data_IF_848595020053
#
_entry.id   IF_848595020053
#
_cell.length_a   1.000
_cell.length_b   1.000
_cell.length_c   1.000
_cell.angle_alpha   90.00
_cell.angle_beta   90.00
_cell.angle_gamma   90.00
#
_symmetry.space_group_name_H-M   'P 1'
#
loop_
_entity.id
_entity.type
_entity.pdbx_description
1 polymer ?
#
# COMPACT_ATOMS: atom_id res chain seq x y z
N UNK A 1 6.38 -12.21 -10.04
CA UNK A 1 5.76 -12.44 -9.63
C UNK A 1 5.07 -11.60 -9.32
N UNK A 2 3.29 -10.97 -9.70
CA UNK A 2 2.74 -9.34 -10.04
C UNK A 2 1.71 -10.07 -9.18
N UNK A 3 0.64 -9.13 -8.59
CA UNK A 3 -0.66 -8.99 -7.36
C UNK A 3 -1.28 -7.95 -7.50
N UNK A 4 -2.23 -8.13 -7.90
CA UNK A 4 -3.17 -6.46 -7.95
C UNK A 4 -4.37 -6.34 -6.53
N UNK A 5 -4.21 -4.70 -6.29
CA UNK A 5 -5.30 -5.05 -5.23
C UNK A 5 -6.23 -3.77 -5.45
N UNK A 6 -7.29 -3.66 -5.62
CA UNK A 6 -8.10 -2.59 -5.65
C UNK A 6 -8.87 -2.00 -4.61
N UNK A 7 -9.13 -0.88 -4.74
CA UNK A 7 -9.42 -0.05 -3.92
C UNK A 7 -9.97 1.05 -3.86
N UNK A 8 -10.62 1.74 -3.27
CA UNK A 8 -11.32 3.47 -3.47
C UNK A 8 -10.91 4.70 -2.92
N UNK A 9 -10.87 5.47 -3.08
CA UNK A 9 -11.16 6.85 -2.75
C UNK A 9 -11.59 7.23 -1.50
N UNK A 10 -11.51 8.41 -1.03
CA UNK A 10 -12.15 8.91 0.31
C UNK A 10 -11.48 10.48 0.54
N UNK A 11 -12.91 11.01 0.70
CA UNK A 11 -12.84 12.85 1.11
C UNK A 11 -11.84 12.97 1.98
N UNK A 12 -11.63 11.46 3.29
CA UNK A 12 -10.48 12.34 4.07
C UNK A 12 -8.97 12.07 3.77
N UNK A 13 -8.51 11.73 2.76
CA UNK A 13 -7.15 10.96 1.52
C UNK A 13 -6.52 12.64 2.30
N UNK A 14 -5.17 12.67 2.84
CA UNK A 14 -4.43 13.36 2.57
C UNK A 14 -2.99 12.89 2.32
N UNK A 15 -2.75 12.42 2.63
CA UNK A 15 -1.22 11.65 2.07
C UNK A 15 -0.39 11.98 2.68
N UNK A 16 -0.16 12.46 3.78
CA UNK A 16 0.97 13.41 3.94
C UNK A 16 1.98 12.67 5.31
N UNK A 17 1.88 11.71 5.79
CA UNK A 17 2.74 10.99 6.35
C UNK A 17 4.00 10.70 5.38
N UNK A 18 5.41 10.86 5.77
CA UNK A 18 6.31 10.64 5.31
C UNK A 18 7.32 8.95 5.96
N UNK A 19 6.66 8.40 6.36
CA UNK A 19 6.87 7.16 6.40
C UNK A 19 6.36 5.97 6.25
N UNK A 20 5.03 5.98 5.70
CA UNK A 20 4.23 4.92 5.44
C UNK A 20 3.22 5.29 4.21
N UNK A 21 3.21 4.16 3.60
CA UNK A 21 1.44 4.34 2.81
C UNK A 21 1.14 2.91 2.96
N UNK A 22 -0.58 3.51 3.61
CA UNK A 22 -1.69 2.63 3.88
C UNK A 22 -2.71 2.35 3.18
N UNK A 23 -3.31 1.13 2.41
CA UNK A 23 -4.40 0.92 2.19
C UNK A 23 -5.08 -0.29 3.37
N UNK A 24 -6.37 0.11 3.24
CA UNK A 24 -6.93 -0.74 4.16
C UNK A 24 -8.19 -1.38 3.50
N UNK A 25 -9.13 -2.43 4.15
CA UNK A 25 -10.07 -3.01 3.57
C UNK A 25 -11.73 -2.38 4.22
N UNK A 26 -11.32 -1.96 5.47
CA UNK A 26 -12.30 -0.40 6.36
C UNK A 26 -12.77 0.40 5.23
N UNK A 27 -13.94 1.04 5.54
CA UNK A 27 -14.66 1.74 4.38
C UNK A 27 -14.47 3.49 5.07
N UNK A 28 -14.32 3.71 6.48
CA UNK A 28 -14.54 4.74 7.17
C UNK A 28 -12.83 5.09 7.26
N UNK A 29 -12.39 6.47 6.61
CA UNK A 29 -11.32 6.83 7.34
C UNK A 29 -11.47 8.49 7.60
N UNK A 30 -10.63 8.18 8.90
CA UNK A 30 -10.93 9.61 9.61
C UNK A 30 -9.59 10.74 9.48
N UNK A 31 -9.94 11.83 9.87
CA UNK A 31 -8.41 12.52 9.12
C UNK A 31 -7.36 13.07 9.82
N UNK A 32 -7.00 11.97 10.65
CA UNK A 32 -5.97 11.92 11.13
C UNK A 32 -5.34 10.31 10.86
N UNK A 33 -6.07 10.01 10.12
CA UNK A 33 -5.08 8.51 9.24
C UNK A 33 -4.49 9.53 7.59
N UNK A 34 -3.10 10.18 7.59
CA UNK A 34 -2.92 10.73 6.99
C UNK A 34 -1.89 10.09 6.33
N UNK A 35 -1.61 8.75 6.46
CA UNK A 35 -0.73 7.42 5.66
C UNK A 35 -1.86 7.08 4.56
N UNK A 36 -3.41 7.16 5.32
CA UNK A 36 -3.94 6.10 4.36
C UNK A 36 -3.97 6.90 3.14
N UNK A 37 -3.74 6.26 1.80
CA UNK A 37 -4.62 6.46 0.52
C UNK A 37 -5.43 6.04 -0.24
N UNK A 38 -6.43 4.76 0.33
CA UNK A 38 -7.41 4.29 0.20
C UNK A 38 -8.43 3.61 0.67
N UNK A 39 -9.24 3.08 1.09
CA UNK A 39 -10.07 2.73 1.82
C UNK A 39 -10.83 1.15 1.08
N UNK A 40 -11.91 0.46 1.17
CA UNK A 40 -12.60 -0.85 0.79
C UNK A 40 -11.87 -1.60 -0.32
N UNK A 41 -10.40 -1.67 -0.08
CA UNK A 41 -9.47 -3.02 -0.54
C UNK A 41 -10.32 -4.06 -0.66
N UNK A 42 -9.99 -4.72 -1.91
CA UNK A 42 -10.11 -6.12 -2.38
C UNK A 42 -9.81 -7.35 -1.57
N UNK A 43 -7.83 -7.03 -0.72
CA UNK A 43 -7.60 -7.72 -0.39
C UNK A 43 -6.58 -6.67 0.76
N UNK A 44 -6.49 -7.28 2.18
CA UNK A 44 -5.16 -7.09 2.86
C UNK A 44 -3.99 -8.21 2.81
N UNK A 45 -3.27 -7.73 4.29
CA UNK A 45 -2.10 -8.81 4.02
C UNK A 45 -2.32 -9.91 4.44
N UNK A 46 -3.42 -10.75 5.19
CA UNK A 46 -4.18 -12.06 5.16
C UNK A 46 -4.43 -12.74 4.25
N UNK A 47 -5.20 -12.17 3.29
CA UNK A 47 -5.74 -12.07 1.56
C UNK A 47 -5.06 -12.64 0.66
N UNK A 48 -3.52 -11.92 0.85
CA UNK A 48 -2.26 -12.50 -0.44
C UNK A 48 -2.36 -13.99 -0.48
N UNK A 49 -1.57 -14.15 -1.58
CA UNK A 49 -1.77 -15.90 -2.10
C UNK A 49 -0.42 -16.01 -1.34
N UNK A 50 -0.39 -17.32 -1.03
CA UNK A 50 0.79 -17.51 -0.29
C UNK A 50 1.99 -17.74 -0.59
N UNK A 51 2.11 -18.23 -2.11
CA UNK A 51 3.38 -17.97 -3.03
C UNK A 51 3.79 -16.49 -3.04
N UNK A 52 2.78 -15.54 -2.76
CA UNK A 52 3.10 -13.91 -2.97
C UNK A 52 3.97 -13.84 -1.70
N UNK A 53 3.18 -14.33 -0.43
CA UNK A 53 4.09 -13.91 1.06
C UNK A 53 4.95 -14.54 1.35
N UNK A 54 5.20 -15.61 0.15
CA UNK A 54 6.74 -16.37 0.75
C UNK A 54 7.99 -16.15 0.06
N UNK A 55 7.71 -15.04 -1.41
CA UNK A 55 8.63 -14.19 -2.17
C UNK A 55 8.62 -13.22 -1.35
N UNK A 56 7.69 -12.87 -0.45
CA UNK A 56 8.05 -11.41 0.13
C UNK A 56 8.83 -11.51 1.31
N UNK A 57 8.39 -12.78 1.97
CA UNK A 57 9.33 -13.15 3.13
C UNK A 57 10.95 -13.70 2.59
N UNK A 58 11.50 -13.46 1.59
CA UNK A 58 12.83 -13.46 0.81
C UNK A 58 13.66 -12.31 1.34
N UNK A 59 14.66 -12.07 2.20
CA UNK A 59 15.26 -10.86 2.39
C UNK A 59 16.22 -10.34 1.03
N UNK A 60 16.87 -11.17 -0.01
CA UNK A 60 16.73 -10.66 -1.19
C UNK A 60 15.75 -10.19 -2.13
N UNK A 61 14.31 -10.39 -2.04
CA UNK A 61 13.33 -10.06 -2.66
C UNK A 61 13.11 -8.08 -2.77
N UNK A 62 13.14 -8.34 -4.24
CA UNK A 62 13.02 -6.59 -4.41
C UNK A 62 11.38 -6.41 -4.52
N UNK A 63 10.73 -5.55 -4.19
CA UNK A 63 9.44 -5.27 -4.62
C UNK A 63 9.06 -4.05 -5.04
N UNK A 64 8.48 -3.87 -6.48
CA UNK A 64 8.24 -3.01 -7.07
C UNK A 64 6.38 -2.27 -6.72
N UNK A 65 6.47 -1.71 -6.53
CA UNK A 65 4.76 -1.16 -6.17
C UNK A 65 3.76 0.27 -7.20
N UNK A 66 3.41 0.03 -7.64
CA UNK A 66 2.62 1.09 -8.92
C UNK A 66 1.39 1.39 -8.02
N UNK A 67 1.03 2.41 -7.94
CA UNK A 67 -0.63 2.87 -7.60
C UNK A 67 -1.16 4.00 -9.01
N UNK A 68 -2.47 3.29 -9.28
CA UNK A 68 -2.97 3.66 -10.19
C UNK A 68 -4.55 4.61 -10.09
N UNK A 69 -4.43 5.69 -10.27
CA UNK A 69 -5.75 6.53 -10.24
C UNK A 69 -6.47 7.46 -11.37
N UNK A 70 -7.48 7.28 -11.97
CA UNK A 70 -7.73 8.51 -12.83
C UNK A 70 -7.03 8.80 -14.16
N UNK A 71 -6.25 6.99 -14.37
CA UNK A 71 -5.27 7.34 -15.48
C UNK A 71 -3.73 7.61 -15.28
N UNK A 72 -3.41 8.49 -13.54
CA UNK A 72 -2.12 8.94 -13.59
C UNK A 72 -1.28 7.42 -13.04
N UNK A 73 0.05 6.98 -12.70
CA UNK A 73 0.52 6.29 -11.97
C UNK A 73 1.88 6.70 -11.51
N UNK A 74 1.98 6.08 -10.26
CA UNK A 74 2.83 6.33 -8.95
C UNK A 74 3.50 4.93 -8.43
N UNK A 75 5.11 4.88 -9.08
CA UNK A 75 5.49 3.75 -8.33
C UNK A 75 6.55 4.33 -7.08
N UNK A 76 7.05 3.34 -6.30
CA UNK A 76 7.82 3.13 -5.30
C UNK A 76 8.44 1.58 -5.52
N UNK A 77 9.83 1.46 -4.80
CA UNK A 77 10.89 0.39 -4.77
C UNK A 77 10.45 -0.04 -3.25
N UNK A 78 10.90 -1.04 -2.94
CA UNK A 78 10.95 -1.02 -1.51
C UNK A 78 11.35 -3.17 -1.55
N UNK A 79 11.61 -3.47 -0.39
CA UNK A 79 12.23 -5.09 -0.09
C UNK A 79 11.54 -5.64 0.74
N UNK A 80 11.27 -7.16 0.30
CA UNK A 80 10.78 -8.01 1.00
C UNK A 80 11.52 -8.38 2.49
N UNK A 81 11.28 -9.19 3.52
CA UNK A 81 12.06 -9.31 4.68
C UNK A 81 11.48 -10.67 5.91
N UNK A 82 12.20 -11.63 6.07
CA UNK A 82 11.75 -12.27 6.57
C UNK A 82 10.85 -12.42 7.83
N UNK A 83 11.05 -11.23 8.23
CA UNK A 83 10.18 -10.46 9.43
C UNK A 83 8.78 -10.32 8.98
N UNK A 84 8.17 -10.30 7.86
CA UNK A 84 6.94 -10.18 7.58
C UNK A 84 5.74 -10.78 8.11
N UNK A 85 5.26 -10.78 8.68
CA UNK A 85 4.07 -11.48 9.38
C UNK A 85 3.03 -11.98 8.32
N UNK A 86 3.11 -10.71 7.90
CA UNK A 86 1.73 -10.78 6.58
C UNK A 86 0.35 -11.25 6.93
N UNK A 87 -0.08 -10.54 8.10
CA UNK A 87 -1.11 -11.43 8.88
C UNK A 87 -2.56 -10.87 9.30
N UNK A 88 -2.08 -9.58 8.89
CA UNK A 88 -3.48 -8.61 9.27
C UNK A 88 -4.43 -8.94 8.36
N UNK A 89 -5.75 -9.10 8.56
CA UNK A 89 -7.31 -8.95 8.11
C UNK A 89 -7.79 -7.93 7.44
N UNK A 90 -7.03 -6.71 7.53
CA UNK A 90 -7.99 -4.97 7.38
C UNK A 90 -6.52 -4.80 6.56
N UNK A 91 -5.44 -5.03 6.55
CA UNK A 91 -4.70 -3.45 6.60
C UNK A 91 -3.41 -4.10 5.65
N UNK A 92 -2.77 -2.95 4.40
CA UNK A 92 -1.70 -3.55 3.97
C UNK A 92 -0.99 -1.94 4.06
N UNK A 93 0.09 -1.90 4.45
CA UNK A 93 1.19 -1.14 5.03
C UNK A 93 2.74 -1.03 3.70
N UNK A 94 3.23 0.00 3.71
CA UNK A 94 4.91 0.05 2.74
C UNK A 94 5.70 1.57 4.05
N UNK A 95 6.61 0.98 3.85
CA UNK A 95 7.19 1.75 5.33
C UNK A 95 8.75 1.79 4.63
N UNK A 96 8.72 2.97 5.05
CA UNK A 96 10.23 3.64 4.58
C UNK A 96 11.61 2.89 5.46
N UNK A 97 11.30 2.78 7.02
CA UNK A 97 11.63 1.79 7.63
C UNK A 97 12.19 0.21 7.96
N UNK A 98 12.75 -0.55 8.05
CA UNK A 98 13.06 -1.42 8.37
C UNK A 98 11.92 -2.26 9.26
N UNK A 99 10.99 -1.32 9.81
CA UNK A 99 10.14 -2.13 11.18
C UNK A 99 9.08 -2.94 10.41
N UNK A 100 9.16 -4.24 10.78
CA UNK A 100 7.94 -5.24 10.54
C UNK A 100 6.48 -5.03 11.30
N UNK A 101 5.72 -5.21 11.21
CA UNK A 101 4.36 -5.77 11.68
C UNK A 101 3.20 -6.47 11.03
N UNK A 102 2.37 -7.17 11.53
CA UNK A 102 1.44 -7.99 10.79
C UNK A 102 0.55 -7.09 9.58
N UNK A 103 0.55 -6.01 9.38
CA UNK A 103 0.69 -5.28 8.10
C UNK A 103 1.38 -4.91 7.26
N UNK A 104 2.53 -4.91 7.62
CA UNK A 104 3.39 -4.42 6.98
C UNK A 104 3.87 -5.55 5.31
N UNK A 105 3.98 -4.49 4.61
CA UNK A 105 3.95 -6.12 3.47
C UNK A 105 5.19 -5.71 2.56
N UNK A 106 5.79 -4.17 2.68
CA UNK A 106 7.20 -4.10 2.02
C UNK A 106 7.77 -3.08 2.76
N UNK A 107 9.11 -3.45 3.41
CA UNK A 107 10.24 -2.09 4.31
C UNK A 107 10.86 -1.76 3.30
N UNK A 108 11.72 -0.50 3.80
CA UNK A 108 13.39 0.00 2.80
C UNK A 108 12.47 0.58 1.78
N UNK A 109 11.54 1.07 1.67
CA UNK A 109 10.59 1.70 0.25
C UNK A 109 11.24 3.24 0.26
N UNK A 110 11.81 3.29 -0.92
CA UNK A 110 12.15 4.60 -1.63
C UNK A 110 11.36 6.33 -1.02
N UNK A 111 9.80 5.84 -1.60
CA UNK A 111 8.79 6.87 -1.19
C UNK A 111 7.45 6.60 0.03
N UNK A 112 6.92 7.52 0.53
CA UNK A 112 5.23 7.40 1.59
C UNK A 112 4.94 7.95 0.38
N UNK A 113 3.46 8.13 1.97
CA UNK A 113 2.04 9.06 1.26
C UNK A 113 2.79 10.32 0.93
N UNK A 114 3.48 11.47 1.61
CA UNK A 114 3.82 12.63 1.41
C UNK A 114 4.53 12.70 -0.10
N UNK A 115 5.12 11.53 -0.64
CA UNK A 115 5.44 11.45 -1.69
C UNK A 115 4.58 11.03 -2.99
N UNK A 116 3.43 10.98 -2.63
CA UNK A 116 2.13 10.84 -3.57
C UNK A 116 2.39 12.10 -4.44
N UNK A 117 1.71 12.11 -5.92
CA UNK A 117 1.75 13.41 -6.49
C UNK A 117 0.66 14.20 -5.98
N UNK A 118 0.69 15.53 -5.77
CA UNK A 118 -0.51 16.10 -5.20
C UNK A 118 -1.96 16.05 -6.14
N UNK A 119 -1.72 16.03 -7.56
CA UNK A 119 -3.07 15.76 -8.55
C UNK A 119 -3.67 14.34 -8.11
N UNK A 120 -2.98 13.43 -8.15
CA UNK A 120 -3.43 11.99 -7.37
C UNK A 120 -4.21 11.71 -6.20
N UNK A 121 -3.51 12.99 -5.05
CA UNK A 121 -4.21 12.63 -3.90
C UNK A 121 -5.39 13.63 -3.78
N UNK A 122 -5.65 14.36 -4.87
CA UNK A 122 -7.02 14.91 -5.47
C UNK A 122 -8.13 13.82 -5.91
N UNK A 123 -7.34 12.97 -6.54
CA UNK A 123 -8.36 12.48 -7.29
C UNK A 123 -8.47 11.21 -6.32
N UNK A 124 -7.72 10.76 -5.73
CA UNK A 124 -7.82 9.87 -4.55
C UNK A 124 -9.08 10.19 -3.24
N UNK A 125 -9.41 11.99 -3.17
CA UNK A 125 -10.10 12.35 -2.11
C UNK A 125 -12.04 12.18 -2.67
N UNK A 126 -11.77 11.70 -4.32
CA UNK A 126 -13.19 11.53 -5.08
C UNK A 126 -13.80 10.67 -4.09
N UNK A 127 -14.81 10.26 -3.15
CA UNK A 127 -14.89 9.09 -3.08
C UNK A 127 -15.94 8.45 -4.15
N UNK A 128 -15.38 7.07 -4.14
CA UNK A 128 -15.50 5.95 -4.72
C UNK A 128 -14.58 6.10 -6.02
N UNK A 129 -13.88 6.77 -6.22
CA UNK A 129 -12.45 6.79 -7.56
C UNK A 129 -12.15 5.75 -7.25
N UNK A 130 -11.92 4.66 -8.35
CA UNK A 130 -11.46 3.37 -8.38
C UNK A 130 -9.74 3.73 -8.55
N UNK A 131 -9.26 3.02 -7.47
CA UNK A 131 -7.42 3.01 -7.75
C UNK A 131 -7.11 1.53 -7.42
N UNK A 132 -5.68 1.23 -7.78
CA UNK A 132 -5.39 -0.27 -7.67
C UNK A 132 -3.68 0.22 -7.27
N UNK A 133 -3.35 -1.32 -6.47
CA UNK A 133 -2.26 -1.24 -5.80
C UNK A 133 -1.70 -2.53 -6.80
N UNK A 134 -0.68 -2.32 -7.72
CA UNK A 134 0.26 -3.38 -7.96
C UNK A 134 1.09 -3.76 -7.36
N UNK A 135 1.47 -5.36 -6.66
CA UNK A 135 2.56 -5.76 -6.97
C UNK A 135 3.50 -6.87 -7.15
N UNK A 136 4.78 -6.24 -7.95
CA UNK A 136 6.02 -7.32 -8.49
C UNK A 136 7.11 -7.45 -7.28
N UNK A 137 7.16 -8.21 -7.46
CA UNK A 137 8.30 -9.35 -6.65
C UNK A 137 8.77 -10.26 -6.91
N UNK A 138 10.22 -9.76 -6.82
CA UNK A 138 11.39 -10.72 -8.04
C UNK A 138 11.89 -12.15 -7.14
#
# INVERSE_FOLDING_TARGET
MRFEIGFFGHESVRALHERTIEVTRGGDLTPAGDCVIGVGASCACAGLPEALKARLRDAGAAVAVEITVGGMSFGLRGRGDPALALSDARDIVLRRSAYACARTLAVECDAASDSVPREMVRALREPGARARLSIEVS
#
